data_IF_616503772722
#
_entry.id   IF_616503772722
#
_cell.length_a   1.000
_cell.length_b   1.000
_cell.length_c   1.000
_cell.angle_alpha   90.00
_cell.angle_beta   90.00
_cell.angle_gamma   90.00
#
_symmetry.space_group_name_H-M   'P 1'
#
loop_
_entity.id
_entity.type
_entity.pdbx_description
1 polymer ?
#
# COMPACT_ATOMS: atom_id res chain seq x y z
N UNK A 1 20.46 -20.59 -17.21
CA UNK A 1 20.42 -19.50 -18.40
C UNK A 1 21.69 -18.57 -18.42
N UNK A 2 21.91 -17.51 -17.19
CA UNK A 2 23.30 -16.84 -16.83
C UNK A 2 24.80 -17.18 -17.28
N UNK A 3 24.95 -18.99 -17.17
CA UNK A 3 26.45 -19.63 -17.56
C UNK A 3 25.71 -19.96 -18.68
N UNK A 4 24.97 -20.03 -18.97
CA UNK A 4 25.16 -20.42 -20.84
C UNK A 4 24.94 -19.10 -21.81
N UNK A 5 24.40 -17.63 -21.63
CA UNK A 5 25.02 -16.54 -22.20
C UNK A 5 25.99 -15.99 -22.19
N UNK A 6 26.78 -16.45 -20.62
CA UNK A 6 28.39 -15.85 -20.73
C UNK A 6 28.52 -16.88 -21.48
N UNK A 7 28.97 -18.54 -21.56
CA UNK A 7 29.51 -19.50 -22.47
C UNK A 7 29.09 -18.98 -23.96
N UNK A 8 28.28 -18.72 -24.21
CA UNK A 8 28.11 -18.51 -25.75
C UNK A 8 28.42 -17.30 -26.28
N UNK A 9 28.59 -16.25 -25.66
CA UNK A 9 28.79 -14.83 -25.99
C UNK A 9 30.45 -14.33 -25.66
N UNK A 10 30.85 -15.28 -24.72
CA UNK A 10 32.81 -14.83 -24.23
C UNK A 10 33.59 -15.29 -25.41
N UNK A 11 34.45 -14.16 -25.56
CA UNK A 11 35.52 -14.21 -26.43
C UNK A 11 37.12 -15.32 -25.82
N UNK A 12 36.89 -15.49 -24.97
CA UNK A 12 38.10 -16.14 -24.44
C UNK A 12 37.99 -17.84 -25.04
N UNK A 13 39.33 -18.09 -25.22
CA UNK A 13 39.89 -19.29 -25.74
C UNK A 13 39.44 -20.36 -25.68
N UNK A 14 39.29 -20.38 -23.91
CA UNK A 14 39.43 -21.73 -22.90
C UNK A 14 37.61 -21.82 -22.95
N UNK A 15 37.34 -20.89 -22.85
CA UNK A 15 35.37 -20.51 -22.59
C UNK A 15 34.92 -20.96 -24.44
N UNK A 16 35.53 -20.46 -25.45
CA UNK A 16 35.44 -21.28 -26.53
C UNK A 16 35.02 -23.05 -26.41
N UNK A 17 36.31 -23.22 -25.84
CA UNK A 17 36.12 -25.05 -26.15
C UNK A 17 35.31 -25.52 -25.02
N UNK A 18 34.94 -24.71 -23.90
CA UNK A 18 33.71 -25.16 -23.24
C UNK A 18 32.62 -24.87 -24.07
N UNK A 19 32.38 -24.02 -24.35
CA UNK A 19 30.89 -23.88 -25.69
C UNK A 19 31.03 -25.06 -26.71
N UNK A 20 32.00 -25.82 -27.52
CA UNK A 20 31.80 -26.66 -28.19
C UNK A 20 31.54 -27.75 -27.79
N UNK A 21 32.49 -27.75 -26.70
CA UNK A 21 32.24 -29.73 -25.61
C UNK A 21 30.41 -29.43 -25.36
N UNK A 22 29.98 -28.18 -24.96
CA UNK A 22 28.58 -28.11 -24.55
C UNK A 22 27.57 -28.29 -25.84
N UNK A 23 27.92 -27.68 -26.77
CA UNK A 23 27.04 -27.97 -28.07
C UNK A 23 27.35 -29.35 -28.55
N UNK A 24 28.18 -29.84 -28.71
CA UNK A 24 28.35 -31.24 -29.00
C UNK A 24 27.38 -32.36 -27.90
N UNK A 25 27.49 -32.38 -26.64
CA UNK A 25 26.43 -32.90 -25.72
C UNK A 25 24.94 -32.40 -25.76
N UNK A 26 24.79 -31.29 -26.26
CA UNK A 26 23.39 -30.72 -26.87
C UNK A 26 22.97 -31.71 -27.81
N UNK A 27 24.05 -32.03 -28.66
CA UNK A 27 23.02 -33.02 -30.04
C UNK A 27 23.10 -34.36 -29.54
N UNK A 28 24.11 -34.65 -28.74
CA UNK A 28 24.24 -36.37 -28.34
C UNK A 28 23.01 -36.35 -26.90
N UNK A 29 22.75 -37.43 -26.34
CA UNK A 29 21.81 -37.95 -25.47
C UNK A 29 22.55 -37.17 -24.24
N UNK A 30 23.55 -36.77 -23.88
CA UNK A 30 24.48 -36.48 -22.96
C UNK A 30 23.58 -34.77 -22.31
N UNK A 31 23.68 -34.19 -20.78
CA UNK A 31 23.71 -33.42 -20.04
C UNK A 31 24.07 -31.74 -20.63
N UNK A 32 23.61 -30.69 -20.81
CA UNK A 32 24.44 -29.49 -21.55
C UNK A 32 23.32 -28.64 -20.83
N UNK A 33 24.54 -27.70 -20.38
CA UNK A 33 23.85 -26.03 -20.18
C UNK A 33 22.82 -25.48 -20.81
N UNK A 34 23.32 -25.68 -22.31
CA UNK A 34 22.21 -24.99 -23.16
C UNK A 34 20.91 -25.54 -23.22
N UNK A 35 21.05 -26.77 -22.78
CA UNK A 35 19.85 -27.58 -22.47
C UNK A 35 18.73 -27.52 -21.55
N UNK A 36 19.30 -27.26 -20.19
CA UNK A 36 19.47 -27.33 -18.90
C UNK A 36 19.02 -25.46 -19.15
N UNK A 37 19.29 -24.35 -19.83
CA UNK A 37 19.29 -23.03 -19.86
C UNK A 37 17.64 -23.08 -21.20
N UNK A 38 17.35 -23.90 -22.01
CA UNK A 38 16.24 -23.42 -22.76
C UNK A 38 14.91 -24.75 -21.70
N UNK A 39 15.56 -25.52 -21.07
CA UNK A 39 14.30 -25.80 -20.17
C UNK A 39 13.58 -24.99 -19.21
N UNK A 40 14.86 -24.25 -18.89
CA UNK A 40 14.27 -23.03 -17.72
C UNK A 40 13.95 -22.11 -18.19
N UNK A 41 13.40 -21.60 -19.50
CA UNK A 41 12.88 -20.43 -20.40
C UNK A 41 11.78 -21.19 -20.65
N UNK A 42 11.22 -22.38 -21.19
CA UNK A 42 10.58 -22.95 -21.25
C UNK A 42 9.36 -22.66 -20.24
N UNK A 43 9.46 -22.40 -18.50
CA UNK A 43 8.40 -22.24 -17.50
C UNK A 43 7.60 -21.20 -17.96
N UNK A 44 8.87 -19.72 -18.55
CA UNK A 44 7.95 -18.01 -18.67
C UNK A 44 7.42 -18.83 -20.18
N UNK A 45 7.81 -20.06 -20.94
CA UNK A 45 7.35 -19.35 -22.11
C UNK A 45 7.94 -18.79 -23.25
N UNK A 46 9.13 -18.89 -22.82
CA UNK A 46 9.87 -18.13 -23.62
C UNK A 46 11.32 -18.77 -24.60
N UNK A 47 11.21 -18.40 -26.11
CA UNK A 47 11.89 -19.73 -26.21
C UNK A 47 13.50 -19.28 -26.36
N UNK A 48 14.58 -19.80 -26.03
CA UNK A 48 15.90 -19.28 -26.05
C UNK A 48 16.81 -20.06 -26.44
N UNK A 49 17.51 -19.09 -27.97
CA UNK A 49 18.62 -20.23 -28.49
C UNK A 49 19.96 -19.37 -28.50
N UNK A 50 20.90 -19.91 -29.06
CA UNK A 50 22.18 -19.64 -28.77
C UNK A 50 22.76 -19.92 -29.87
N UNK A 51 23.26 -18.42 -30.41
CA UNK A 51 23.50 -18.47 -31.95
C UNK A 51 25.21 -18.17 -31.90
N UNK A 52 25.88 -18.07 -32.98
CA UNK A 52 27.52 -18.30 -32.67
C UNK A 52 27.58 -16.39 -32.24
N UNK A 53 26.82 -15.83 -32.28
CA UNK A 53 27.38 -14.31 -31.77
C UNK A 53 26.23 -13.76 -30.54
N UNK A 54 25.20 -14.29 -30.21
CA UNK A 54 24.29 -13.95 -29.21
C UNK A 54 23.57 -14.62 -28.61
N UNK A 55 23.14 -14.29 -27.48
CA UNK A 55 21.67 -15.50 -27.17
C UNK A 55 20.52 -14.73 -27.47
N UNK A 56 19.27 -15.45 -28.40
CA UNK A 56 18.26 -14.73 -28.62
C UNK A 56 17.29 -15.37 -27.68
N UNK A 57 16.34 -14.35 -27.11
CA UNK A 57 15.18 -15.02 -26.06
C UNK A 57 13.99 -14.51 -26.97
N UNK A 58 12.61 -15.15 -27.27
CA UNK A 58 11.74 -14.44 -28.38
C UNK A 58 10.76 -14.52 -27.06
N UNK A 59 10.02 -13.92 -26.85
CA UNK A 59 8.52 -14.22 -25.95
C UNK A 59 7.88 -13.45 -27.12
N UNK A 60 6.56 -14.63 -27.16
CA UNK A 60 5.35 -14.22 -28.75
C UNK A 60 6.31 -13.50 -30.32
N UNK A 61 5.93 -12.82 -30.66
CA UNK A 61 6.37 -11.92 -32.08
C UNK A 61 7.76 -11.12 -31.19
N UNK A 62 8.13 -11.19 -29.77
CA UNK A 62 9.27 -10.19 -29.78
C UNK A 62 10.79 -11.06 -29.75
N UNK A 63 11.40 -10.71 -30.25
CA UNK A 63 13.10 -10.98 -30.09
C UNK A 63 13.89 -10.31 -29.54
N UNK A 64 14.41 -10.46 -28.67
CA UNK A 64 15.52 -10.37 -27.48
C UNK A 64 16.80 -10.41 -27.61
N UNK A 65 17.89 -10.22 -28.01
CA UNK A 65 19.11 -10.72 -28.39
C UNK A 65 20.06 -9.99 -27.64
N UNK A 66 20.74 -10.47 -26.83
CA UNK A 66 21.93 -10.29 -25.74
C UNK A 66 23.00 -10.87 -26.50
N UNK A 67 24.03 -10.07 -26.90
CA UNK A 67 25.31 -10.07 -27.37
C UNK A 67 26.68 -10.02 -26.43
N UNK A 68 26.00 -9.55 -25.65
CA UNK A 68 26.85 -9.30 -23.92
C UNK A 68 27.20 -10.84 -23.03
N UNK A 69 28.74 -10.45 -23.05
CA UNK A 69 28.52 -11.97 -21.88
C UNK A 69 28.16 -11.63 -20.66
N UNK A 70 27.79 -10.42 -20.26
CA UNK A 70 27.53 -10.40 -18.59
C UNK A 70 25.98 -10.91 -18.26
N UNK A 71 26.66 -11.89 -17.40
CA UNK A 71 25.20 -12.41 -16.75
C UNK A 71 23.94 -11.78 -16.82
N UNK A 72 24.06 -10.49 -16.22
CA UNK A 72 22.62 -10.02 -15.19
C UNK A 72 21.63 -9.40 -16.40
N UNK A 73 22.08 -9.18 -17.99
CA UNK A 73 21.40 -8.83 -19.13
C UNK A 73 20.40 -9.37 -19.47
N UNK A 74 21.00 -10.94 -19.85
CA UNK A 74 19.68 -12.18 -19.61
C UNK A 74 18.92 -12.05 -18.46
N UNK A 75 19.50 -12.12 -17.39
CA UNK A 75 18.74 -12.40 -15.88
C UNK A 75 17.62 -11.43 -16.29
N UNK A 76 18.07 -9.92 -16.15
CA UNK A 76 17.19 -8.89 -16.14
C UNK A 76 15.91 -9.11 -17.40
N UNK A 77 15.78 -9.23 -18.69
CA UNK A 77 14.94 -9.89 -19.19
C UNK A 77 13.99 -10.78 -18.88
N UNK A 78 14.46 -12.11 -18.68
CA UNK A 78 13.61 -13.40 -18.40
C UNK A 78 12.48 -12.43 -16.87
N UNK A 79 13.07 -12.04 -15.86
CA UNK A 79 12.86 -11.57 -14.70
C UNK A 79 11.63 -10.47 -15.40
N UNK A 80 11.79 -9.55 -16.23
CA UNK A 80 11.17 -8.68 -16.71
C UNK A 80 9.76 -8.83 -17.31
N UNK A 81 10.13 -10.09 -18.34
CA UNK A 81 8.95 -11.14 -18.58
C UNK A 81 8.25 -11.95 -17.81
N UNK A 82 8.86 -12.17 -16.73
CA UNK A 82 7.69 -13.12 -15.59
C UNK A 82 7.47 -12.08 -14.69
N UNK A 83 7.82 -11.24 -14.47
CA UNK A 83 6.72 -10.16 -13.74
C UNK A 83 5.91 -9.31 -14.79
N UNK A 84 6.18 -9.39 -15.95
CA UNK A 84 4.62 -9.15 -16.79
C UNK A 84 3.54 -9.88 -16.97
N UNK A 85 4.02 -11.46 -17.18
CA UNK A 85 3.14 -12.09 -16.97
C UNK A 85 2.77 -12.45 -15.91
N UNK A 86 3.34 -12.33 -14.86
CA UNK A 86 2.20 -12.51 -13.33
C UNK A 86 1.53 -11.48 -13.06
N UNK A 87 1.64 -10.37 -13.62
CA UNK A 87 1.05 -8.93 -13.52
C UNK A 87 -0.50 -9.12 -14.64
N UNK A 88 -0.12 -9.75 -15.80
CA UNK A 88 -1.28 -10.14 -16.37
C UNK A 88 -2.01 -11.31 -15.45
N UNK A 89 -1.73 -12.21 -15.04
CA UNK A 89 -2.06 -13.82 -14.30
C UNK A 89 -2.53 -13.14 -13.31
N UNK A 90 -2.29 -12.35 -12.57
CA UNK A 90 -3.06 -11.18 -11.15
C UNK A 90 -4.42 -10.60 -11.84
N UNK A 91 -3.99 -9.98 -13.03
CA UNK A 91 -5.13 -9.51 -13.92
C UNK A 91 -6.08 -9.85 -14.26
N UNK A 92 -6.02 -11.25 -14.65
CA UNK A 92 -7.31 -11.99 -14.75
C UNK A 92 -7.84 -12.74 -13.76
N UNK A 93 -7.10 -12.66 -12.86
CA UNK A 93 -8.18 -13.14 -11.52
C UNK A 93 -8.49 -12.18 -10.71
N UNK A 94 -9.84 -12.21 -11.26
CA UNK A 94 -11.08 -11.00 -10.50
C UNK A 94 -11.21 -11.23 -9.28
N UNK A 95 -10.77 -12.14 -8.31
CA UNK A 95 -11.17 -12.09 -6.66
C UNK A 95 -9.77 -12.24 -6.17
N UNK A 96 -9.18 -12.39 -6.44
CA UNK A 96 -7.38 -13.35 -6.00
C UNK A 96 -6.57 -11.86 -6.67
N UNK A 97 -7.11 -11.46 -7.54
CA UNK A 97 -5.57 -10.33 -7.73
C UNK A 97 -6.65 -8.97 -7.85
N UNK A 98 -7.95 -8.98 -7.26
CA UNK A 98 -8.87 -7.86 -6.92
C UNK A 98 -8.26 -6.54 -6.75
N UNK A 99 -7.47 -6.43 -5.12
CA UNK A 99 -7.15 -5.44 -4.41
C UNK A 99 -5.38 -5.48 -4.86
N UNK A 100 -4.76 -6.39 -5.45
CA UNK A 100 -3.54 -6.11 -6.31
C UNK A 100 -3.58 -5.31 -7.62
N UNK A 101 -4.05 -5.46 -8.56
CA UNK A 101 -4.50 -4.85 -9.37
C UNK A 101 -5.09 -3.58 -9.45
N UNK A 102 -5.92 -3.20 -8.60
CA UNK A 102 -6.41 -1.61 -8.15
C UNK A 102 -5.42 -0.92 -7.42
N UNK A 103 -4.94 -1.67 -7.06
CA UNK A 103 -3.34 -0.46 -6.48
C UNK A 103 -2.78 -0.41 -7.24
N UNK A 104 -2.31 -1.65 -8.14
CA UNK A 104 -1.36 -1.04 -9.09
C UNK A 104 -1.54 0.17 -9.98
N UNK A 105 -3.11 0.24 -10.36
CA UNK A 105 -3.68 1.29 -11.56
C UNK A 105 -4.21 2.60 -10.45
N UNK A 106 -3.85 2.63 -9.25
CA UNK A 106 -4.31 3.68 -8.34
C UNK A 106 -3.52 4.43 -8.15
N UNK A 107 -3.26 5.84 -9.62
CA UNK A 107 -2.66 6.88 -9.46
C UNK A 107 -2.59 8.00 -7.76
N UNK A 108 -3.69 7.98 -7.52
CA UNK A 108 -3.95 8.22 -5.61
C UNK A 108 -2.75 7.72 -4.85
N UNK A 109 -1.91 6.59 -4.95
CA UNK A 109 -1.44 5.95 -3.83
C UNK A 109 0.28 6.10 -3.71
N UNK A 110 0.90 6.75 -2.71
CA UNK A 110 1.97 7.38 -2.60
C UNK A 110 3.19 6.29 -3.04
N UNK A 111 4.09 6.54 -3.68
CA UNK A 111 5.55 5.69 -4.06
C UNK A 111 6.12 4.78 -3.02
N UNK A 112 5.82 5.76 -1.40
CA UNK A 112 6.81 4.76 -0.24
C UNK A 112 5.88 4.22 0.42
N UNK A 113 4.55 3.78 -0.44
CA UNK A 113 3.09 2.88 0.21
C UNK A 113 4.14 1.72 0.42
N UNK A 114 3.59 1.11 1.94
CA UNK A 114 4.47 -0.56 1.80
C UNK A 114 5.99 -0.45 2.01
N UNK A 115 6.83 0.72 2.13
CA UNK A 115 8.31 0.90 1.91
C UNK A 115 8.37 -0.01 4.33
N UNK A 116 7.58 -0.49 5.05
CA UNK A 116 7.43 -0.60 5.93
C UNK A 116 7.52 -2.94 5.88
N UNK A 117 6.67 -2.99 4.58
CA UNK A 117 7.71 -4.43 4.02
C UNK A 117 8.75 -4.44 3.78
N UNK A 118 9.63 -3.28 3.15
CA UNK A 118 10.65 -3.42 2.62
C UNK A 118 11.73 -3.22 3.84
N UNK A 119 11.18 -2.69 4.89
CA UNK A 119 11.98 -1.94 6.30
C UNK A 119 12.01 -3.06 6.99
N UNK A 120 10.81 -3.97 7.47
CA UNK A 120 10.86 -4.83 8.64
C UNK A 120 11.53 -5.99 8.21
N UNK A 121 12.51 -6.28 9.10
CA UNK A 121 13.49 -7.51 8.86
C UNK A 121 12.51 -8.08 9.49
N UNK A 122 12.56 -9.67 9.42
CA UNK A 122 12.13 -10.76 10.45
C UNK A 122 10.13 -10.35 10.35
N UNK A 123 9.63 -9.78 9.81
CA UNK A 123 8.36 -10.67 9.53
C UNK A 123 7.54 -11.47 10.10
N UNK A 124 7.05 -12.00 10.87
CA UNK A 124 6.42 -13.54 11.79
C UNK A 124 5.57 -13.79 10.53
N UNK A 125 5.85 -15.24 10.52
CA UNK A 125 4.76 -15.78 9.25
C UNK A 125 3.67 -15.82 8.98
N UNK A 126 3.11 -15.79 10.23
CA UNK A 126 1.54 -15.59 10.77
C UNK A 126 0.72 -14.20 10.19
N UNK A 127 2.16 -13.04 10.60
CA UNK A 127 1.26 -11.54 10.38
C UNK A 127 1.52 -11.57 8.61
N UNK A 128 2.54 -12.27 7.95
CA UNK A 128 2.67 -12.50 6.26
C UNK A 128 1.32 -12.94 5.77
N UNK A 129 0.82 -14.11 6.75
CA UNK A 129 -0.15 -14.77 6.49
C UNK A 129 -1.28 -14.22 6.32
N UNK A 130 -1.76 -13.69 7.07
CA UNK A 130 -2.91 -12.77 7.78
C UNK A 130 -2.99 -11.64 6.47
N UNK A 131 -1.97 -10.98 6.20
CA UNK A 131 -1.70 -10.37 5.14
C UNK A 131 -2.05 -10.18 4.00
N UNK A 132 -1.79 -11.64 3.50
CA UNK A 132 -1.95 -12.02 2.27
C UNK A 132 -3.49 -13.15 2.19
N UNK A 133 -4.00 -13.27 3.40
CA UNK A 133 -5.52 -13.93 3.25
C UNK A 133 -6.42 -12.29 2.87
N UNK A 134 -6.00 -11.36 3.32
CA UNK A 134 -6.69 -10.20 3.44
C UNK A 134 -6.81 -9.73 1.61
N UNK A 135 -5.23 -9.56 1.12
CA UNK A 135 -5.10 -9.29 -0.55
C UNK A 135 -5.79 -9.84 -0.90
N UNK A 136 -5.57 -11.53 -0.64
CA UNK A 136 -6.78 -12.61 -1.45
C UNK A 136 -7.82 -12.24 -1.19
N UNK A 137 -8.29 -11.50 -0.67
CA UNK A 137 -9.92 -11.70 0.18
C UNK A 137 -10.11 -13.08 0.62
N UNK A 138 -9.68 -14.26 1.31
CA UNK A 138 -9.68 -15.51 1.76
C UNK A 138 -10.37 -15.25 3.14
N UNK A 139 -10.24 -14.11 3.56
CA UNK A 139 -11.19 -13.96 5.40
C UNK A 139 -12.35 -14.70 5.44
N UNK A 140 -12.88 -15.51 6.44
CA UNK A 140 -13.88 -16.03 6.52
C UNK A 140 -15.18 -15.43 6.28
N UNK A 141 -15.43 -14.78 5.66
CA UNK A 141 -16.87 -14.20 4.86
C UNK A 141 -17.97 -14.83 4.64
N UNK A 142 -19.10 -14.27 4.89
CA UNK A 142 -20.52 -15.05 4.39
C UNK A 142 -20.02 -14.82 2.85
N UNK A 143 -19.32 -13.84 2.18
CA UNK A 143 -18.91 -13.38 0.64
C UNK A 143 -18.05 -14.35 0.24
N UNK A 144 -16.93 -14.75 1.35
CA UNK A 144 -15.95 -15.81 0.90
C UNK A 144 -16.45 -17.24 0.43
N UNK A 145 -17.36 -17.36 2.04
CA UNK A 145 -17.51 -19.03 2.00
C UNK A 145 -19.00 -19.55 0.45
N UNK A 146 -19.47 -18.42 0.77
CA UNK A 146 -20.71 -18.98 -0.35
C UNK A 146 -19.88 -18.50 -2.35
N UNK A 147 -19.01 -17.72 -2.68
CA UNK A 147 -18.26 -17.66 -4.08
C UNK A 147 -17.31 -18.54 -3.83
N UNK A 148 -16.53 -19.08 -2.97
CA UNK A 148 -15.09 -19.46 -3.34
C UNK A 148 -15.40 -20.86 -2.48
N UNK A 149 -15.84 -21.06 -1.81
CA UNK A 149 -15.81 -22.39 -1.03
C UNK A 149 -17.21 -23.09 -1.51
N UNK A 150 -18.17 -22.37 -2.25
CA UNK A 150 -19.68 -23.23 -2.81
C UNK A 150 -20.05 -23.31 -1.84
N UNK A 151 -19.94 -22.99 0.13
CA UNK A 151 -20.96 -23.50 0.73
C UNK A 151 -22.50 -22.85 0.34
N UNK A 152 -23.73 -24.18 1.24
CA UNK A 152 -24.77 -23.22 1.09
C UNK A 152 -24.61 -22.28 2.52
N UNK A 153 -24.88 -20.78 2.01
CA UNK A 153 -25.12 -19.38 3.07
C UNK A 153 -26.57 -19.00 2.35
N UNK A 154 -27.21 -18.93 3.84
CA UNK A 154 -28.71 -18.67 3.55
C UNK A 154 -28.84 -17.02 2.96
N UNK A 155 -27.93 -16.33 3.51
CA UNK A 155 -27.85 -14.70 3.29
C UNK A 155 -26.19 -14.22 2.76
N UNK A 156 -26.20 -12.81 2.82
CA UNK A 156 -24.97 -12.56 2.47
C UNK A 156 -24.62 -11.75 3.61
N UNK A 157 -25.57 -10.85 4.05
CA UNK A 157 -25.71 -9.82 4.99
C UNK A 157 -24.92 -10.25 6.29
N UNK A 158 -23.80 -8.79 6.65
CA UNK A 158 -22.98 -9.17 7.80
C UNK A 158 -23.67 -9.77 8.63
N UNK A 159 -22.80 -10.20 9.95
CA UNK A 159 -23.58 -11.02 11.23
C UNK A 159 -23.99 -9.74 12.39
N UNK A 160 -23.69 -8.87 11.95
CA UNK A 160 -23.75 -7.54 13.37
C UNK A 160 -24.40 -6.17 12.20
N UNK A 161 -24.22 -6.25 11.13
CA UNK A 161 -25.33 -5.04 10.83
C UNK A 161 -26.36 -5.78 10.07
N UNK A 162 -26.59 -6.97 9.40
CA UNK A 162 -27.39 -7.54 8.66
C UNK A 162 -28.24 -6.69 7.10
N UNK A 163 -27.41 -5.57 7.18
CA UNK A 163 -28.05 -4.55 5.97
C UNK A 163 -27.05 -4.65 5.23
N UNK A 164 -25.90 -4.55 5.20
CA UNK A 164 -24.71 -4.82 4.07
C UNK A 164 -24.26 -6.01 3.76
N UNK A 165 -23.65 -6.49 2.28
CA UNK A 165 -22.96 -8.00 2.39
C UNK A 165 -21.58 -7.76 2.97
N UNK A 166 -21.56 -8.85 3.62
CA UNK A 166 -20.04 -9.66 4.33
C UNK A 166 -18.98 -9.88 3.41
N UNK A 167 -18.41 -8.66 3.10
CA UNK A 167 -16.92 -8.65 2.12
C UNK A 167 -15.28 -8.51 3.14
N UNK A 168 -14.91 -8.90 2.87
CA UNK A 168 -13.20 -8.16 3.59
C UNK A 168 -13.52 -6.62 3.81
N UNK A 169 -13.11 -6.01 2.82
CA UNK A 169 -13.73 -4.47 3.04
C UNK A 169 -14.91 -3.76 3.79
N UNK A 170 -15.98 -4.91 3.83
CA UNK A 170 -17.28 -4.68 4.97
C UNK A 170 -16.82 -4.71 6.34
N UNK A 171 -15.92 -5.84 6.45
CA UNK A 171 -15.51 -6.80 7.70
C UNK A 171 -14.31 -5.06 8.37
N UNK A 172 -13.45 -5.15 7.61
CA UNK A 172 -12.26 -4.35 8.10
C UNK A 172 -12.39 -2.70 8.16
N UNK A 173 -13.19 -2.40 7.24
CA UNK A 173 -13.48 -0.61 7.27
C UNK A 173 -15.05 0.01 6.94
N UNK A 174 -16.08 -1.14 6.45
CA UNK A 174 -17.04 -0.62 6.03
C UNK A 174 -18.33 -0.70 7.10
N UNK A 175 -17.94 -1.45 8.15
CA UNK A 175 -19.28 -2.30 8.82
C UNK A 175 -18.98 -1.04 9.88
N UNK A 176 -20.44 -0.63 10.08
CA UNK A 176 -20.63 0.43 11.13
C UNK A 176 -20.22 -0.25 12.63
N UNK A 177 -21.02 -1.34 12.98
CA UNK A 177 -21.13 -1.86 13.86
C UNK A 177 -20.01 -2.77 14.42
N UNK A 178 -18.87 -2.70 13.93
CA UNK A 178 -17.52 -3.05 13.53
C UNK A 178 -16.63 -1.78 14.23
N UNK A 179 -16.94 -0.65 13.49
CA UNK A 179 -16.30 0.39 13.22
C UNK A 179 -16.58 1.02 14.76
N UNK A 180 -17.67 0.86 15.55
CA UNK A 180 -17.90 1.68 16.67
C UNK A 180 -17.02 0.98 18.13
N UNK A 181 -16.99 -0.14 17.81
CA UNK A 181 -15.79 -0.64 19.35
C UNK A 181 -14.53 -1.38 18.91
N UNK A 182 -14.47 -1.97 18.14
CA UNK A 182 -12.59 -2.61 17.92
C UNK A 182 -11.76 -1.22 17.30
N UNK A 183 -12.94 -0.77 16.36
CA UNK A 183 -12.03 -0.18 15.35
C UNK A 183 -11.65 1.71 16.27
N UNK A 184 -12.44 1.99 16.87
CA UNK A 184 -12.00 3.13 17.40
C UNK A 184 -10.84 2.69 18.28
N UNK A 185 -10.78 1.99 18.86
CA UNK A 185 -9.63 1.35 19.72
C UNK A 185 -8.29 1.54 18.52
N UNK A 186 -8.47 0.74 17.46
CA UNK A 186 -7.47 0.21 16.76
C UNK A 186 -6.87 1.42 15.60
N UNK A 187 -8.06 2.30 15.61
CA UNK A 187 -7.84 3.60 14.94
C UNK A 187 -6.98 4.99 15.92
N UNK A 188 -7.17 4.81 16.81
CA UNK A 188 -6.68 5.12 18.13
C UNK A 188 -5.22 4.78 18.51
N UNK A 189 -4.93 3.60 18.17
CA UNK A 189 -3.52 3.61 18.21
C UNK A 189 -2.79 3.90 17.00
N UNK A 190 -3.60 3.90 15.69
CA UNK A 190 -2.93 4.64 14.10
C UNK A 190 -2.53 6.15 14.26
N UNK A 191 -3.59 6.42 15.20
CA UNK A 191 -3.51 7.86 15.25
C UNK A 191 -2.55 8.56 16.37
N UNK A 192 -2.17 8.10 17.32
CA UNK A 192 -1.27 8.23 18.63
C UNK A 192 -0.09 8.77 17.68
N UNK A 193 0.74 8.00 16.80
CA UNK A 193 2.18 8.41 16.94
C UNK A 193 1.92 9.96 15.98
N UNK A 194 0.69 10.35 15.26
CA UNK A 194 0.61 11.54 14.58
C UNK A 194 0.24 12.79 15.45
N UNK A 195 0.27 12.17 16.49
CA UNK A 195 -0.27 13.36 17.87
C UNK A 195 1.42 13.51 18.12
N UNK A 196 2.12 12.42 18.86
CA UNK A 196 3.54 12.50 19.08
C UNK A 196 4.35 13.09 17.93
N UNK A 197 3.91 12.68 17.06
CA UNK A 197 4.96 13.79 15.13
C UNK A 197 4.19 14.88 15.34
N UNK A 198 3.50 15.35 16.02
CA UNK A 198 3.23 17.03 15.94
C UNK A 198 3.68 17.54 16.92
N UNK A 199 3.70 16.80 18.02
CA UNK A 199 4.34 17.41 19.56
C UNK A 199 5.36 17.75 19.34
N UNK A 200 6.66 16.71 18.50
CA UNK A 200 7.91 16.88 18.78
C UNK A 200 8.31 18.20 17.56
N UNK A 201 7.38 18.21 16.31
CA UNK A 201 7.46 19.21 15.47
C UNK A 201 6.76 20.11 15.56
N UNK A 202 6.50 20.47 17.14
CA UNK A 202 6.28 22.19 17.38
C UNK A 202 6.98 22.29 18.63
N UNK A 203 7.78 21.53 19.43
CA UNK A 203 8.72 21.26 20.66
C UNK A 203 7.92 21.89 21.48
N UNK A 204 7.04 20.45 22.00
CA UNK A 204 6.45 20.82 23.01
C UNK A 204 7.18 19.38 24.00
N UNK A 205 7.61 19.71 25.06
CA UNK A 205 8.44 18.68 26.10
C UNK A 205 8.04 17.87 25.91
N UNK A 206 8.60 16.50 26.58
CA UNK A 206 8.12 14.95 27.02
C UNK A 206 7.03 14.71 25.72
N UNK A 207 7.78 14.61 24.10
CA UNK A 207 7.34 13.80 22.89
C UNK A 207 8.13 12.20 23.37
N UNK A 208 6.71 11.75 23.10
CA UNK A 208 7.32 9.78 22.86
C UNK A 208 7.50 9.56 21.91
N UNK A 209 7.70 10.56 20.67
CA UNK A 209 7.96 9.87 19.38
C UNK A 209 8.82 8.75 19.02
N UNK A 210 10.00 9.43 19.50
CA UNK A 210 11.20 8.19 19.50
C UNK A 210 10.29 6.63 20.00
N UNK A 211 9.68 6.64 21.19
CA UNK A 211 8.90 5.23 21.68
C UNK A 211 8.14 4.21 20.17
N UNK A 212 8.68 3.24 20.48
CA UNK A 212 7.62 2.03 19.64
C UNK A 212 6.00 2.91 19.90
N UNK A 213 5.15 2.77 18.65
CA UNK A 213 3.91 3.36 18.86
C UNK A 213 2.93 2.78 19.59
N UNK A 214 3.54 1.64 19.95
CA UNK A 214 2.25 0.78 21.35
C UNK A 214 3.05 1.28 22.35
N UNK A 215 4.21 2.23 22.75
CA UNK A 215 4.33 2.42 23.91
C UNK A 215 4.31 3.92 24.41
N UNK A 216 3.90 4.58 23.26
CA UNK A 216 3.70 5.75 23.37
C UNK A 216 2.24 6.35 24.44
N UNK A 217 2.37 7.43 25.63
CA UNK A 217 1.83 8.02 26.07
C UNK A 217 0.50 8.16 25.68
N UNK A 218 -0.86 8.03 26.30
CA UNK A 218 -1.97 8.35 25.66
C UNK A 218 -2.06 10.22 25.30
N UNK A 219 -2.80 10.38 24.54
CA UNK A 219 -3.29 11.82 23.81
C UNK A 219 -3.56 12.88 24.80
N UNK A 220 -3.35 13.87 24.92
CA UNK A 220 -3.89 15.40 26.04
C UNK A 220 -5.20 15.99 24.80
N UNK A 221 -6.12 15.79 25.66
CA UNK A 221 -7.31 16.82 24.61
C UNK A 221 -6.78 18.08 24.38
N UNK A 222 -6.02 18.69 25.14
CA UNK A 222 -5.47 20.63 24.62
C UNK A 222 -4.19 20.36 24.83
N UNK A 223 -3.07 21.11 23.97
CA UNK A 223 -2.15 21.60 24.40
C UNK A 223 -1.46 22.98 23.45
N UNK A 224 -1.38 23.67 24.23
CA UNK A 224 -0.74 25.07 23.88
C UNK A 224 0.74 25.24 24.44
N UNK A 225 1.80 25.71 23.55
CA UNK A 225 2.61 26.45 23.47
C UNK A 225 2.33 28.43 22.96
N UNK A 226 3.69 28.91 22.94
CA UNK A 226 3.86 30.15 21.89
C UNK A 226 3.60 30.15 20.89
N UNK A 227 3.62 29.21 20.28
CA UNK A 227 3.50 29.01 18.86
C UNK A 227 2.39 28.19 18.37
N UNK A 228 1.50 27.50 19.23
CA UNK A 228 0.92 25.89 18.42
C UNK A 228 0.07 25.99 19.77
N UNK A 229 -1.57 25.68 18.99
CA UNK A 229 -2.11 25.31 20.21
C UNK A 229 -3.09 23.85 18.90
N UNK A 230 -2.79 22.71 20.17
CA UNK A 230 -3.45 21.44 19.32
C UNK A 230 -4.81 21.12 20.15
N UNK A 231 -6.15 20.71 19.47
CA UNK A 231 -6.72 20.01 20.11
C UNK A 231 -7.13 18.65 19.77
N UNK A 232 -7.22 17.67 20.63
CA UNK A 232 -7.43 16.47 20.15
C UNK A 232 -8.87 15.62 20.34
N UNK A 233 -9.56 15.54 19.34
CA UNK A 233 -11.51 14.85 19.96
C UNK A 233 -12.16 16.12 20.29
N UNK A 234 -11.63 17.44 19.90
CA UNK A 234 -12.78 18.35 20.06
C UNK A 234 -13.58 18.92 19.51
N UNK A 235 -14.54 18.42 19.96
CA UNK A 235 -15.93 19.47 18.96
C UNK A 235 -15.53 21.10 19.20
N UNK A 236 -16.25 21.60 18.36
CA UNK A 236 -15.70 22.75 17.76
C UNK A 236 -17.29 23.33 18.22
N UNK A 237 -17.70 24.45 18.64
CA UNK A 237 -18.59 25.08 19.57
C UNK A 237 -18.90 26.45 18.39
N UNK A 238 -19.86 26.19 17.30
CA UNK A 238 -20.45 27.20 16.42
C UNK A 238 -21.42 28.14 16.99
N UNK A 239 -22.09 28.98 16.08
CA UNK A 239 -23.45 29.61 16.22
C UNK A 239 -24.37 28.77 15.24
N UNK A 240 -23.70 28.23 14.03
CA UNK A 240 -24.59 27.41 13.29
C UNK A 240 -24.05 26.48 13.36
N UNK A 241 -24.17 24.98 13.81
CA UNK A 241 -24.36 24.06 13.51
C UNK A 241 -24.10 23.23 12.32
N UNK A 242 -22.71 22.29 11.61
CA UNK A 242 -22.66 22.31 10.59
C UNK A 242 -24.24 21.00 10.47
N UNK A 243 -24.48 21.02 8.98
CA UNK A 243 -25.82 20.42 8.67
C UNK A 243 -25.76 19.08 8.88
N UNK A 244 -24.39 18.54 8.35
CA UNK A 244 -24.49 17.06 9.24
C UNK A 244 -23.63 16.58 10.83
N UNK A 245 -24.19 17.95 11.87
CA UNK A 245 -23.82 17.59 13.25
C UNK A 245 -24.05 16.65 13.93
N UNK A 246 -25.41 15.59 13.44
CA UNK A 246 -25.54 14.13 13.83
C UNK A 246 -24.26 12.94 13.68
N UNK A 247 -23.61 13.49 12.81
CA UNK A 247 -22.46 12.24 12.21
C UNK A 247 -21.29 12.92 12.87
N UNK A 248 -20.92 13.82 13.91
CA UNK A 248 -20.20 14.36 14.71
C UNK A 248 -18.81 15.03 13.51
N UNK A 249 -19.57 15.68 12.69
CA UNK A 249 -18.56 16.61 11.42
C UNK A 249 -17.97 17.56 12.18
N UNK A 250 -18.99 18.34 13.55
CA UNK A 250 -18.34 19.45 14.10
C UNK A 250 -16.91 19.06 14.89
N UNK A 251 -16.70 17.65 14.80
CA UNK A 251 -15.57 17.51 15.79
C UNK A 251 -13.97 16.74 15.23
N UNK A 252 -13.49 17.43 13.92
CA UNK A 252 -12.68 16.88 13.88
C UNK A 252 -11.36 16.20 14.68
N UNK A 253 -11.01 15.31 14.27
CA UNK A 253 -9.62 13.98 14.86
C UNK A 253 -8.53 15.10 15.75
N UNK A 254 -8.57 15.77 14.91
CA UNK A 254 -7.34 17.10 15.62
C UNK A 254 -7.58 18.06 15.00
N UNK A 255 -7.56 19.67 15.89
CA UNK A 255 -7.90 20.95 15.18
C UNK A 255 -6.30 21.36 15.58
N UNK A 256 -5.44 22.15 14.85
CA UNK A 256 -3.96 23.17 15.26
C UNK A 256 -3.93 24.52 14.65
N UNK A 257 -3.95 25.58 15.50
CA UNK A 257 -3.87 26.43 15.33
C UNK A 257 -1.88 26.56 15.33
N UNK A 258 -1.95 27.16 14.33
CA UNK A 258 -0.52 27.82 14.15
C UNK A 258 -0.47 29.67 14.28
N UNK A 259 -0.44 29.97 15.41
CA UNK A 259 -0.50 31.27 16.11
C UNK A 259 0.43 32.49 15.28
N UNK A 260 1.56 31.68 14.46
CA UNK A 260 2.28 32.76 13.63
C UNK A 260 1.95 32.91 12.31
N UNK A 261 1.39 32.10 11.92
CA UNK A 261 0.79 32.20 10.36
C UNK A 261 -0.81 32.53 10.19
N UNK A 262 -1.56 32.58 11.79
CA UNK A 262 -2.99 32.50 11.96
C UNK A 262 -3.97 31.18 10.96
N UNK A 263 -3.09 29.85 10.78
CA UNK A 263 -3.67 29.29 10.47
C UNK A 263 -4.42 27.87 11.00
N UNK A 264 -5.89 27.52 11.05
CA UNK A 264 -6.32 26.01 11.50
C UNK A 264 -5.97 25.12 10.66
N UNK A 265 -5.50 24.14 10.89
CA UNK A 265 -5.49 22.85 10.35
C UNK A 265 -6.00 21.68 10.75
N UNK A 266 -7.32 21.77 10.04
CA UNK A 266 -8.24 20.70 10.50
C UNK A 266 -7.72 19.29 10.16
N UNK A 267 -7.14 18.20 10.76
CA UNK A 267 -7.39 16.85 10.36
C UNK A 267 -8.23 16.04 10.67
N UNK A 268 -8.33 14.95 9.71
CA UNK A 268 -9.70 14.00 9.86
C UNK A 268 -8.97 12.79 8.95
N UNK A 269 -8.83 11.66 10.27
CA UNK A 269 -8.39 10.26 9.67
C UNK A 269 -9.44 9.23 9.01
N UNK A 270 -9.27 8.48 8.33
CA UNK A 270 -10.04 7.04 8.10
C UNK A 270 -9.18 6.26 7.29
N UNK A 271 -9.43 4.91 7.76
CA UNK A 271 -9.29 4.05 6.63
C UNK A 271 -10.28 3.50 5.64
N UNK A 272 -9.95 3.12 4.25
CA UNK A 272 -10.74 3.07 3.28
C UNK A 272 -10.15 1.79 2.65
N UNK A 273 -10.84 1.02 1.44
CA UNK A 273 -10.83 0.13 1.28
C UNK A 273 -9.71 -0.09 -0.20
N UNK A 274 -9.42 -0.37 -0.88
CA UNK A 274 -8.29 -0.51 -1.67
C UNK A 274 -8.91 0.23 -3.19
N UNK A 275 -8.32 1.13 -3.67
CA UNK A 275 -9.16 2.26 -4.74
C UNK A 275 -9.86 2.76 -4.24
N UNK A 276 -10.12 3.41 -3.21
CA UNK A 276 -11.46 3.83 -3.09
C UNK A 276 -10.79 5.43 -2.12
N UNK A 277 -9.15 5.48 -2.24
CA UNK A 277 -8.64 6.43 -1.59
C UNK A 277 -9.52 8.22 -1.69
N UNK A 278 -9.16 8.21 -3.67
CA UNK A 278 -9.49 9.84 -4.47
C UNK A 278 -11.25 10.06 -3.75
N UNK A 279 -11.87 9.09 -3.47
CA UNK A 279 -13.57 9.04 -3.18
C UNK A 279 -13.69 8.89 -1.82
N UNK A 280 -12.58 8.64 -1.12
CA UNK A 280 -13.03 9.30 -0.07
C UNK A 280 -12.38 10.72 0.72
N UNK A 281 -11.80 10.97 0.09
CA UNK A 281 -11.28 12.55 0.08
C UNK A 281 -11.62 13.73 -0.53
N UNK A 282 -12.53 13.09 -0.96
CA UNK A 282 -13.43 14.15 -1.69
C UNK A 282 -14.68 14.31 -0.51
N UNK A 283 -15.47 12.93 -0.96
CA UNK A 283 -16.37 13.11 0.38
C UNK A 283 -15.93 13.43 1.56
N UNK A 284 -14.59 13.83 2.08
CA UNK A 284 -14.48 14.27 3.32
C UNK A 284 -14.34 16.08 3.37
N UNK A 285 -13.72 15.92 1.99
CA UNK A 285 -13.59 17.10 1.77
C UNK A 285 -14.81 18.32 1.65
N UNK A 286 -16.48 17.22 1.06
CA UNK A 286 -17.20 17.82 1.09
C UNK A 286 -17.93 17.99 2.29
N UNK A 287 -17.48 16.98 3.26
CA UNK A 287 -18.35 16.72 4.61
C UNK A 287 -17.85 17.97 5.27
N UNK A 288 -16.93 18.46 4.99
CA UNK A 288 -16.25 19.42 6.34
C UNK A 288 -16.84 20.69 5.82
N UNK A 289 -17.04 21.31 4.49
CA UNK A 289 -17.51 22.59 4.07
C UNK A 289 -17.78 23.59 5.54
N UNK A 290 -19.13 22.96 5.83
CA UNK A 290 -19.58 23.90 7.11
C UNK A 290 -18.78 24.33 7.75
N UNK A 291 -18.18 23.13 8.50
CA UNK A 291 -17.22 23.37 9.14
C UNK A 291 -16.07 24.36 9.38
N UNK A 292 -15.12 24.25 7.97
CA UNK A 292 -14.30 25.12 7.94
C UNK A 292 -14.79 26.62 7.61
N UNK A 293 -16.39 26.83 7.26
CA UNK A 293 -16.61 27.95 6.97
C UNK A 293 -17.36 28.83 8.58
N UNK A 294 -17.83 27.78 8.98
CA UNK A 294 -18.08 28.05 10.53
C UNK A 294 -16.89 28.95 11.23
N UNK A 295 -15.44 28.31 11.26
CA UNK A 295 -14.07 28.36 12.21
C UNK A 295 -13.63 29.39 11.47
N UNK A 296 -13.88 29.92 10.09
CA UNK A 296 -13.63 30.81 9.73
C UNK A 296 -14.30 31.87 9.83
N UNK A 297 -15.74 32.11 10.22
CA UNK A 297 -15.97 33.09 10.50
C UNK A 297 -16.12 33.68 12.13
N UNK A 298 -15.75 32.54 13.11
CA UNK A 298 -15.17 33.02 14.67
C UNK A 298 -13.96 33.87 14.45
N UNK A 299 -13.03 33.11 13.63
CA UNK A 299 -11.51 33.60 13.78
C UNK A 299 -10.99 34.30 12.17
N UNK A 300 -11.78 35.42 12.46
CA UNK A 300 -11.77 36.37 10.99
C UNK A 300 -10.08 36.37 10.98
N UNK A 301 -9.70 36.18 9.77
CA UNK A 301 -7.87 36.74 9.25
C UNK A 301 -7.48 35.40 9.21
N UNK A 302 -8.18 34.13 9.91
CA UNK A 302 -7.05 33.59 9.63
C UNK A 302 -7.86 32.15 8.45
N UNK A 303 -6.46 31.43 8.28
CA UNK A 303 -6.76 30.71 7.11
C UNK A 303 -7.51 29.13 7.89
N UNK A 304 -8.03 28.43 7.02
CA UNK A 304 -8.58 27.29 7.57
C UNK A 304 -8.61 26.22 6.22
N UNK A 305 -7.87 25.27 6.72
CA UNK A 305 -7.21 23.64 5.67
C UNK A 305 -7.86 22.55 6.74
N UNK A 306 -8.17 21.65 5.56
CA UNK A 306 -8.57 20.45 5.99
C UNK A 306 -7.23 19.36 5.44
N UNK A 307 -6.75 18.49 6.51
CA UNK A 307 -5.93 17.59 5.89
C UNK A 307 -6.73 16.39 6.24
N UNK A 308 -7.29 15.82 5.23
CA UNK A 308 -7.20 14.45 4.96
C UNK A 308 -6.08 12.74 4.96
N UNK A 309 -6.26 12.58 6.31
CA UNK A 309 -5.70 11.11 6.62
C UNK A 309 -6.15 10.14 5.93
N UNK A 310 -6.15 9.58 4.64
CA UNK A 310 -6.65 8.57 4.48
C UNK A 310 -5.41 6.91 4.02
N UNK A 311 -5.86 5.90 5.17
CA UNK A 311 -5.13 4.92 5.22
C UNK A 311 -6.02 3.68 4.19
N UNK A 312 -5.32 3.49 3.38
CA UNK A 312 -5.68 1.79 3.10
C UNK A 312 -5.38 0.61 4.09
N UNK A 313 -6.61 -0.53 4.19
CA UNK A 313 -6.40 -1.30 5.37
C UNK A 313 -4.98 -2.68 4.70
N UNK A 314 -4.42 -2.03 3.95
CA UNK A 314 -3.38 -3.06 3.41
C UNK A 314 -1.96 -2.16 3.07
N UNK A 315 -1.92 -0.72 3.89
CA UNK A 315 -0.85 0.22 3.95
C UNK A 315 -0.83 1.07 3.09
N UNK A 316 -1.73 1.10 1.80
CA UNK A 316 -1.66 2.43 1.00
C UNK A 316 -1.92 3.49 1.66
N UNK A 317 -1.83 4.78 0.73
CA UNK A 317 -1.71 6.26 1.67
C UNK A 317 -1.34 6.75 0.54
N UNK A 318 -2.49 7.91 0.53
CA UNK A 318 -2.57 9.33 0.00
C UNK A 318 -1.27 10.11 -0.38
N UNK A 319 -0.69 9.94 -1.90
CA UNK A 319 0.32 10.61 -1.93
C UNK A 319 1.17 12.15 -2.17
N UNK A 320 0.05 12.32 -1.89
CA UNK A 320 0.00 14.13 -1.25
C UNK A 320 0.10 14.62 0.59
N UNK A 321 0.30 13.76 1.17
CA UNK A 321 -0.43 13.44 2.27
C UNK A 321 1.28 13.35 3.15
N UNK A 322 1.69 13.14 2.47
CA UNK A 322 3.49 13.36 3.05
C UNK A 322 3.78 14.96 2.83
N UNK A 323 3.30 15.41 1.85
CA UNK A 323 3.63 17.25 1.86
C UNK A 323 3.00 18.03 2.67
N UNK A 324 1.53 17.53 2.76
CA UNK A 324 0.36 18.07 3.47
C UNK A 324 0.91 18.09 4.79
N UNK A 325 1.46 16.86 5.36
CA UNK A 325 1.70 16.90 6.77
C UNK A 325 2.90 17.23 7.14
N UNK A 326 4.10 17.71 6.10
CA UNK A 326 5.27 18.88 6.51
C UNK A 326 6.06 17.68 7.46
N UNK A 327 5.78 16.48 7.97
CA UNK A 327 6.06 15.70 8.76
C UNK A 327 6.93 14.54 7.61
N UNK A 328 8.26 14.28 7.89
CA UNK A 328 8.77 13.15 7.26
C UNK A 328 7.85 12.15 8.31
N UNK A 329 6.75 11.16 7.65
CA UNK A 329 6.10 10.61 8.52
C UNK A 329 7.23 9.51 8.47
N UNK A 330 7.97 9.27 9.16
CA UNK A 330 9.01 7.70 10.08
C UNK A 330 7.50 6.83 10.29
N UNK A 331 6.19 6.72 9.85
CA UNK A 331 5.09 6.09 10.77
C UNK A 331 5.01 4.80 10.49
N UNK A 332 5.93 3.97 10.20
CA UNK A 332 5.59 2.60 9.77
C UNK A 332 7.20 1.79 10.06
N UNK A 333 8.13 2.41 11.04
CA UNK A 333 9.27 1.63 11.66
C UNK A 333 9.00 0.68 12.52
#
# INVERSE_FOLDING_TARGET
LKVANYISNSKDQHIKLVKSYQLKNKQSHLRSIFKDAKKYTEEPRIQCDFDDNATVLRNGDQDMCVSDKEPQKAKSIINKVNTDRRIKDLQNQLWVGKFVTQHWSDSQISNNSYDILKQWKNILDTIMSINTSIRQQLLNTKTYRSQKVYEQVEDLFCLLWFEKQETVSHVLCGCSRIAQSLYKTQYNKIRCPVYHALREKYGFDESDYSSPWFMQSHTLPSQENNKVKIFWDIPWQLEKCPKDSANNTNKPDVSILDKKYKEWSLMEGTISTPGTIAEIIKYKQNKYVDLKLGIKNLYLGYKVKLITIVFEYLGAYDKDLDKELNIYLFFLG
#
